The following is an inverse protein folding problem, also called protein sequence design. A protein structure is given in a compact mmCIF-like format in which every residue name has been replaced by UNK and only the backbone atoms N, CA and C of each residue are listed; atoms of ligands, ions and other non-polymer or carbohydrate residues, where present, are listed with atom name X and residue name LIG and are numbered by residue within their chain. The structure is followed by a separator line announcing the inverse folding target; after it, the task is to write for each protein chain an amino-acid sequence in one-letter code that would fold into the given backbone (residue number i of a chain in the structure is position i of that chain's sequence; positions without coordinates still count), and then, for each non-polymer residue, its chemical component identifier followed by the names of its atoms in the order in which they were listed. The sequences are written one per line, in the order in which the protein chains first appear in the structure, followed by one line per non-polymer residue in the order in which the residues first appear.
data_IF_202269032514
#
_entry.id   IF_202269032514
#
_cell.length_a   1.000
_cell.length_b   1.000
_cell.length_c   1.000
_cell.angle_alpha   90.00
_cell.angle_beta   90.00
_cell.angle_gamma   90.00
#
_symmetry.space_group_name_H-M   'P 1'
#
loop_
_entity.id
_entity.type
_entity.pdbx_description
1 polymer ?
#
# COMPACT_ATOMS: atom_id res chain seq x y z
N UNK A 1 -6.10 10.12 10.08
CA UNK A 1 -4.49 10.27 9.34
C UNK A 1 -3.94 9.60 8.61
N UNK A 2 -3.36 7.92 9.10
CA UNK A 2 -3.04 7.29 8.31
C UNK A 2 -3.52 6.94 6.62
N UNK A 3 -4.86 6.51 6.56
CA UNK A 3 -5.85 7.66 5.28
C UNK A 3 -5.49 8.54 4.29
N UNK A 4 -5.46 9.56 5.21
CA UNK A 4 -5.33 10.98 4.94
C UNK A 4 -3.67 11.33 4.14
N UNK A 5 -2.96 11.06 4.79
CA UNK A 5 -1.19 11.30 4.97
C UNK A 5 -0.98 9.90 3.77
N UNK A 6 -0.82 8.69 4.17
CA UNK A 6 -0.22 7.54 3.71
C UNK A 6 -0.65 6.80 2.61
N UNK A 7 -1.81 7.03 2.55
CA UNK A 7 -2.72 6.10 1.53
C UNK A 7 -3.03 7.20 0.84
N UNK A 8 -3.01 8.41 0.52
CA UNK A 8 -2.70 9.60 -0.68
C UNK A 8 -2.03 9.34 -1.11
N UNK A 9 -0.58 9.24 -0.40
CA UNK A 9 0.77 9.31 -0.89
C UNK A 9 1.40 7.97 -1.66
N UNK A 10 0.61 7.06 -1.47
CA UNK A 10 0.57 5.99 -1.98
C UNK A 10 0.13 5.58 -3.58
N UNK A 11 -1.10 6.36 -3.56
CA UNK A 11 -1.58 6.75 -4.47
C UNK A 11 -0.73 7.69 -5.52
N UNK A 12 -0.36 8.94 -5.05
CA UNK A 12 0.69 9.68 -5.50
C UNK A 12 1.19 9.55 -6.22
N UNK A 13 2.28 8.58 -5.65
CA UNK A 13 3.85 7.76 -5.84
C UNK A 13 3.57 6.70 -7.16
N UNK A 14 2.37 5.99 -7.20
CA UNK A 14 1.91 5.30 -8.34
C UNK A 14 1.77 6.46 -10.12
N UNK A 15 1.34 7.43 -9.75
CA UNK A 15 1.00 8.60 -10.79
C UNK A 15 1.89 8.94 -11.39
N UNK A 16 2.49 9.54 -10.34
CA UNK A 16 4.33 10.71 -10.71
C UNK A 16 5.48 9.49 -11.32
N UNK A 17 5.99 8.94 -11.18
CA UNK A 17 7.20 7.91 -11.31
C UNK A 17 6.91 6.57 -12.28
N UNK A 18 6.04 5.79 -11.46
CA UNK A 18 6.08 3.94 -11.73
C UNK A 18 5.15 3.93 -13.18
N UNK A 19 4.07 4.89 -13.58
CA UNK A 19 3.58 4.88 -14.58
C UNK A 19 4.34 5.16 -15.77
N UNK A 20 5.32 6.21 -15.90
CA UNK A 20 6.04 6.43 -16.19
C UNK A 20 6.93 5.50 -16.91
N UNK A 21 7.58 5.14 -16.33
CA UNK A 21 8.77 4.14 -16.14
C UNK A 21 8.29 2.71 -16.62
N UNK A 22 7.00 2.74 -16.27
CA UNK A 22 5.94 0.89 -16.77
C UNK A 22 5.47 1.46 -18.18
N UNK A 23 5.50 2.83 -18.50
CA UNK A 23 5.20 3.00 -20.23
C UNK A 23 6.15 2.83 -21.18
N UNK A 24 7.26 3.35 -20.14
CA UNK A 24 8.68 3.33 -20.71
C UNK A 24 9.44 2.11 -21.15
N UNK A 25 9.29 0.86 -19.78
CA UNK A 25 9.48 -0.04 -20.05
C UNK A 25 8.76 -1.31 -20.96
N UNK A 26 7.76 -0.57 -21.10
CA UNK A 26 6.74 -1.62 -22.51
C UNK A 26 7.00 -1.34 -23.46
N UNK A 27 7.21 -0.02 -24.09
CA UNK A 27 7.52 0.79 -25.17
C UNK A 27 8.98 -0.15 -25.41
N UNK A 28 9.98 0.08 -24.80
CA UNK A 28 10.95 -0.38 -25.32
C UNK A 28 11.29 -1.92 -25.24
N UNK A 29 10.11 -2.25 -24.45
CA UNK A 29 10.16 -4.23 -24.75
C UNK A 29 9.80 -4.50 -26.25
N UNK A 30 8.65 -3.67 -26.58
CA UNK A 30 8.01 -3.83 -27.98
C UNK A 30 8.56 -3.40 -28.89
N UNK A 31 9.56 -2.83 -29.01
CA UNK A 31 10.24 -1.56 -30.18
C UNK A 31 11.77 -2.76 -29.78
N UNK A 32 12.44 -3.30 -28.76
CA UNK A 32 13.51 -4.02 -28.79
C UNK A 32 12.86 -5.32 -29.79
N UNK A 33 12.42 -5.81 -28.97
CA UNK A 33 11.10 -7.38 -29.54
C UNK A 33 11.18 -6.94 -31.25
N UNK A 34 10.06 -5.79 -31.79
CA UNK A 34 10.00 -5.78 -32.85
C UNK A 34 11.26 -5.77 -33.58
N UNK A 35 11.95 -4.97 -33.11
CA UNK A 35 13.82 -4.95 -34.30
C UNK A 35 14.24 -6.20 -34.53
N UNK A 36 14.28 -6.64 -33.25
CA UNK A 36 14.95 -8.03 -32.83
C UNK A 36 14.02 -9.19 -33.71
N UNK A 37 13.06 -9.07 -33.99
CA UNK A 37 12.17 -10.20 -34.69
C UNK A 37 12.49 -9.54 -36.07
N UNK A 38 12.47 -8.86 -36.93
CA UNK A 38 12.52 -7.88 -37.87
C UNK A 38 13.98 -8.51 -38.48
N UNK A 39 14.90 -8.33 -37.79
CA UNK A 39 16.39 -8.78 -38.39
C UNK A 39 16.72 -10.04 -37.89
N UNK A 40 16.29 -10.89 -37.34
CA UNK A 40 16.13 -12.42 -37.14
C UNK A 40 15.33 -12.56 -35.86
N UNK A 41 14.18 -13.55 -36.34
CA UNK A 41 13.50 -14.71 -35.86
C UNK A 41 14.10 -15.13 -35.01
N UNK A 42 15.05 -16.48 -35.79
CA UNK A 42 15.91 -17.21 -35.51
C UNK A 42 16.70 -16.79 -33.68
N UNK A 43 16.91 -15.81 -34.09
CA UNK A 43 18.38 -15.16 -33.28
C UNK A 43 17.32 -15.19 -32.01
N UNK A 44 16.17 -14.26 -32.42
CA UNK A 44 15.49 -13.50 -31.29
C UNK A 44 14.85 -14.69 -30.50
N UNK A 45 14.17 -15.91 -30.73
CA UNK A 45 13.72 -17.21 -29.59
C UNK A 45 14.83 -18.21 -29.43
N UNK A 46 15.63 -17.75 -29.94
CA UNK A 46 17.04 -18.38 -29.31
C UNK A 46 17.86 -17.44 -27.60
N UNK A 47 17.69 -15.89 -27.95
CA UNK A 47 17.63 -14.85 -26.69
C UNK A 47 16.38 -14.87 -25.74
N UNK A 48 15.03 -15.48 -26.37
CA UNK A 48 14.25 -15.33 -25.33
C UNK A 48 13.82 -16.97 -24.56
N UNK A 49 14.80 -18.03 -25.19
CA UNK A 49 15.04 -18.92 -24.24
C UNK A 49 15.26 -18.60 -22.98
N UNK A 50 16.01 -17.50 -22.11
CA UNK A 50 16.86 -17.63 -21.20
C UNK A 50 15.30 -16.71 -20.55
N UNK A 51 14.62 -16.00 -20.92
CA UNK A 51 13.72 -15.33 -20.20
C UNK A 51 12.79 -16.28 -19.49
N UNK A 52 12.09 -17.07 -19.59
CA UNK A 52 11.41 -17.88 -18.56
C UNK A 52 12.37 -18.25 -17.24
N UNK A 53 13.32 -18.51 -17.45
CA UNK A 53 14.20 -18.60 -15.82
C UNK A 53 14.56 -17.50 -15.42
N UNK A 54 15.19 -16.25 -15.84
CA UNK A 54 14.75 -14.68 -15.58
C UNK A 54 14.03 -14.79 -14.34
N UNK A 55 12.35 -15.18 -15.34
CA UNK A 55 11.08 -14.95 -15.09
C UNK A 55 10.88 -15.41 -13.71
N UNK A 56 11.45 -16.75 -13.58
CA UNK A 56 11.21 -17.91 -12.22
C UNK A 56 12.07 -17.48 -10.94
N UNK A 57 13.64 -17.12 -11.36
CA UNK A 57 14.27 -16.40 -10.54
C UNK A 57 13.80 -15.07 -9.67
N UNK A 58 13.65 -14.47 -10.78
CA UNK A 58 13.03 -13.13 -10.08
C UNK A 58 11.36 -13.41 -9.62
N UNK A 59 10.88 -14.17 -9.56
CA UNK A 59 9.63 -14.47 -9.19
C UNK A 59 9.63 -15.09 -7.39
N UNK A 60 10.92 -15.76 -7.45
CA UNK A 60 11.47 -16.50 -5.84
C UNK A 60 12.11 -15.37 -5.60
N UNK A 61 12.65 -14.56 -5.54
CA UNK A 61 13.44 -13.38 -5.17
C UNK A 61 12.07 -12.44 -4.50
N UNK A 62 11.29 -12.25 -5.04
CA UNK A 62 9.64 -11.33 -4.95
C UNK A 62 9.57 -11.96 -3.91
N UNK A 63 8.82 -13.07 -4.18
CA UNK A 63 8.17 -13.62 -2.36
C UNK A 63 9.16 -13.70 -1.44
N UNK A 64 10.20 -14.24 -1.27
CA UNK A 64 10.70 -13.33 0.27
C UNK A 64 10.66 -12.56 0.41
N UNK A 65 11.21 -11.71 -0.46
CA UNK A 65 11.43 -9.73 -0.31
C UNK A 65 10.31 -9.77 0.73
N UNK A 66 8.63 -9.71 0.25
CA UNK A 66 7.44 -9.63 0.25
C UNK A 66 7.05 -10.41 1.95
N UNK A 67 7.64 -11.44 2.24
CA UNK A 67 7.45 -12.00 3.50
C UNK A 67 8.73 -11.10 4.63
N UNK A 68 9.49 -10.71 4.61
CA UNK A 68 10.36 -9.66 4.62
C UNK A 68 9.43 -8.60 5.41
N UNK A 69 8.76 -7.74 4.42
CA UNK A 69 8.27 -6.69 4.82
C UNK A 69 7.10 -6.89 5.71
N UNK A 70 6.75 -8.19 5.54
CA UNK A 70 5.32 -8.41 6.46
C UNK A 70 6.33 -8.69 8.30
N UNK A 71 7.53 -9.40 8.27
CA UNK A 71 8.16 -9.67 9.54
C UNK A 71 8.35 -8.02 9.92
N UNK A 72 9.09 -7.26 9.12
CA UNK A 72 9.38 -5.96 9.48
C UNK A 72 8.12 -5.13 10.35
N UNK A 73 6.56 -5.08 9.18
CA UNK A 73 5.99 -4.59 9.61
C UNK A 73 4.98 -5.12 11.18
N UNK A 74 5.17 -6.23 11.53
CA UNK A 74 5.12 -7.04 12.85
C UNK A 74 5.99 -6.43 13.84
N UNK A 75 7.19 -6.66 13.41
CA UNK A 75 8.32 -6.02 14.43
C UNK A 75 7.56 -4.32 14.66
N UNK A 76 7.37 -3.71 14.03
CA UNK A 76 7.30 -2.51 14.03
C UNK A 76 5.88 -2.03 15.18
N UNK A 77 5.53 -2.87 14.71
CA UNK A 77 3.34 -2.89 14.83
C UNK A 77 3.70 -3.24 16.81
N UNK A 78 4.50 -4.24 16.93
CA UNK A 78 5.16 -4.69 18.18
C UNK A 78 5.72 -3.58 19.21
N UNK A 79 6.28 -2.83 18.32
CA UNK A 79 7.41 -1.97 19.05
C UNK A 79 5.86 -0.43 19.29
N UNK A 80 5.44 -0.03 18.54
CA UNK A 80 3.98 0.73 18.67
C UNK A 80 3.37 0.54 19.82
N UNK A 81 2.77 -0.44 19.38
CA UNK A 81 1.94 -0.99 20.72
C UNK A 81 2.84 -1.17 22.52
N UNK A 82 3.96 -1.43 22.30
CA UNK A 82 5.09 -1.03 23.80
C UNK A 82 4.87 0.35 23.90
N UNK A 83 5.05 1.23 22.96
CA UNK A 83 6.08 2.15 23.38
C UNK A 83 4.20 3.04 24.13
N UNK A 84 3.11 2.74 23.20
CA UNK A 84 1.87 3.48 23.47
C UNK A 84 1.36 2.97 25.08
N UNK A 85 1.47 1.77 25.03
CA UNK A 85 1.26 0.87 26.15
C UNK A 85 2.24 1.06 27.42
N UNK A 86 3.62 1.58 27.37
CA UNK A 86 4.61 1.51 28.11
C UNK A 86 4.05 1.83 29.69
N UNK A 87 3.26 2.47 30.33
CA UNK A 87 2.65 2.71 31.26
C UNK A 87 1.87 1.79 32.04
N UNK A 88 1.41 0.88 31.38
CA UNK A 88 0.93 -0.57 31.37
C UNK A 88 1.68 -1.67 32.13
N UNK A 89 2.87 -1.99 30.85
CA UNK A 89 3.40 -2.51 31.19
C UNK A 89 4.04 -2.20 31.96
N UNK A 90 4.69 -1.45 32.66
CA UNK A 90 5.65 -0.50 33.58
C UNK A 90 4.41 -1.00 35.41
N UNK A 91 3.25 -0.41 35.27
CA UNK A 91 2.53 -0.91 35.98
C UNK A 91 2.10 -2.53 36.73
N UNK A 92 2.16 -2.98 35.49
CA UNK A 92 2.40 -4.51 35.77
C UNK A 92 3.62 -5.71 35.77
N UNK A 93 4.49 -4.69 36.02
CA UNK A 93 5.87 -5.28 35.68
C UNK A 93 6.10 -6.44 34.57
N UNK A 94 5.85 -6.34 33.53
CA UNK A 94 5.61 -6.91 32.10
C UNK A 94 6.75 -6.82 31.67
N UNK A 95 7.54 -6.34 31.44
CA UNK A 95 8.94 -5.70 30.62
C UNK A 95 9.92 -6.90 30.11
N UNK A 96 9.84 -8.07 31.13
CA UNK A 96 10.93 -9.29 30.62
C UNK A 96 9.60 -10.12 29.70
N UNK A 97 8.41 -9.96 29.73
CA UNK A 97 7.38 -10.71 28.62
C UNK A 97 7.28 -9.85 27.45
N UNK A 98 7.44 -8.85 27.38
CA UNK A 98 7.07 -7.91 26.48
C UNK A 98 8.39 -8.10 25.73
N UNK A 99 9.62 -7.84 26.21
CA UNK A 99 11.12 -8.22 26.07
C UNK A 99 11.37 -9.78 25.16
N UNK A 100 10.62 -10.75 25.67
CA UNK A 100 10.83 -11.80 25.02
C UNK A 100 9.90 -11.75 23.45
N UNK A 101 8.94 -11.50 23.67
CA UNK A 101 7.80 -11.46 22.64
C UNK A 101 8.47 -10.66 21.56
N UNK A 102 9.64 -9.68 21.78
CA UNK A 102 10.28 -8.83 20.96
C UNK A 102 11.38 -9.34 20.24
N UNK A 103 11.93 -10.08 21.11
CA UNK A 103 13.20 -10.52 20.91
C UNK A 103 12.72 -11.83 19.80
N UNK A 104 11.54 -12.43 20.00
CA UNK A 104 11.28 -13.86 18.99
C UNK A 104 10.55 -12.88 17.74
N UNK A 105 10.03 -12.20 18.02
CA UNK A 105 9.55 -11.25 16.60
C UNK A 105 10.83 -10.82 15.77
N UNK A 106 11.77 -10.43 16.36
CA UNK A 106 13.44 -9.59 16.12
C UNK A 106 14.22 -10.82 15.49
N UNK A 107 14.34 -12.08 15.93
CA UNK A 107 14.56 -13.49 15.39
C UNK A 107 14.28 -14.05 14.77
N UNK A 108 12.74 -13.77 14.41
CA UNK A 108 12.00 -14.49 12.93
C UNK A 108 12.35 -13.42 12.11
N UNK A 109 12.42 -12.08 12.40
CA UNK A 109 13.11 -11.03 11.31
C UNK A 109 14.26 -11.09 10.66
N UNK A 110 15.28 -11.46 11.50
CA UNK A 110 16.49 -11.61 11.51
C UNK A 110 17.32 -13.44 10.11
N UNK A 111 15.69 -13.99 10.62
CA UNK A 111 16.20 -15.06 9.82
C UNK A 111 15.80 -14.82 8.32
N UNK A 112 14.57 -14.59 8.12
CA UNK A 112 14.13 -13.64 6.97
C UNK A 112 15.12 -12.78 6.05
N UNK A 113 16.06 -12.54 7.18
CA UNK A 113 16.54 -11.32 6.49
C UNK A 113 18.00 -11.85 5.49
N UNK A 114 18.41 -12.84 6.66
CA UNK A 114 19.95 -13.99 6.19
C UNK A 114 19.07 -14.21 5.00
N UNK A 115 18.15 -15.44 5.06
CA UNK A 115 17.57 -15.85 3.71
C UNK A 115 17.47 -15.09 3.09
N UNK A 116 17.23 -13.94 2.54
CA UNK A 116 17.05 -13.06 1.71
C UNK A 116 19.12 -12.51 1.08
N UNK A 117 19.53 -12.05 1.97
CA UNK A 117 20.81 -12.32 1.88
C UNK A 117 21.77 -13.58 0.89
N UNK A 118 21.37 -14.67 1.37
CA UNK A 118 21.68 -15.31 0.31
C UNK A 118 20.72 -15.91 -0.82
N UNK A 119 19.54 -15.48 -0.99
CA UNK A 119 18.84 -15.22 -2.55
C UNK A 119 19.55 -13.63 -3.05
N UNK A 120 19.94 -12.90 -2.34
CA UNK A 120 20.49 -11.44 -3.06
C UNK A 120 22.15 -11.93 -3.96
N UNK A 121 22.54 -12.37 -2.85
CA UNK A 121 24.25 -13.34 -3.48
C UNK A 121 24.22 -14.26 -4.33
N UNK A 122 23.09 -15.26 -4.83
CA UNK A 122 22.65 -15.82 -5.75
C UNK A 122 22.35 -15.28 -7.12
N UNK A 123 21.26 -14.35 -6.92
CA UNK A 123 20.40 -13.55 -7.86
C UNK A 123 21.46 -13.28 -8.62
N UNK A 124 22.17 -12.43 -8.33
CA UNK A 124 22.69 -11.23 -9.39
C UNK A 124 23.97 -12.17 -10.19
N UNK A 125 24.75 -12.71 -9.84
CA UNK A 125 25.16 -14.24 -10.68
C UNK A 125 23.93 -14.72 -11.70
N UNK A 126 23.14 -14.94 -11.32
CA UNK A 126 22.48 -16.15 -12.25
C UNK A 126 22.16 -15.15 -13.11
N UNK A 127 21.59 -13.83 -12.88
CA UNK A 127 21.48 -12.78 -14.25
C UNK A 127 22.04 -12.97 -14.83
N UNK A 128 23.67 -12.23 -13.99
CA UNK A 128 24.91 -12.34 -15.10
C UNK A 128 25.54 -13.52 -15.92
N UNK A 129 25.00 -14.43 -15.36
CA UNK A 129 25.52 -16.00 -16.10
C UNK A 129 24.88 -15.97 -16.71
N UNK A 130 23.36 -16.20 -16.76
CA UNK A 130 22.44 -16.04 -18.20
C UNK A 130 22.51 -15.11 -19.06
N UNK A 131 22.81 -13.79 -18.73
CA UNK A 131 23.35 -13.12 -20.05
C UNK A 131 24.31 -12.97 -20.51
N UNK A 132 25.77 -13.73 -20.27
CA UNK A 132 27.12 -14.16 -20.20
C UNK A 132 26.82 -15.29 -20.91
N UNK A 133 26.00 -16.16 -20.93
CA UNK A 133 25.93 -17.53 -21.30
C UNK A 133 24.87 -17.23 -23.09
N UNK A 134 23.83 -15.99 -22.73
CA UNK A 134 22.88 -15.83 -24.08
C UNK A 134 23.92 -15.00 -24.93
N UNK A 135 24.23 -14.11 -23.96
CA UNK A 135 25.78 -14.04 -25.19
C UNK A 135 26.36 -14.30 -26.04
N UNK A 136 27.06 -15.65 -25.50
CA UNK A 136 27.72 -16.84 -26.09
C UNK A 136 27.13 -17.48 -26.98
N UNK A 137 25.68 -17.82 -26.72
CA UNK A 137 25.13 -18.87 -27.34
C UNK A 137 24.82 -17.21 -29.06
N UNK A 138 24.04 -16.89 -28.44
CA UNK A 138 24.08 -15.55 -29.85
C UNK A 138 25.00 -15.13 -30.29
N UNK A 139 26.29 -15.35 -30.62
CA UNK A 139 27.70 -15.30 -30.54
C UNK A 139 27.64 -16.30 -31.53
N UNK A 140 27.91 -17.77 -31.42
CA UNK A 140 28.08 -18.60 -31.95
C UNK A 140 27.10 -18.97 -32.64
N UNK A 141 25.70 -19.00 -32.59
CA UNK A 141 24.71 -19.14 -33.34
C UNK A 141 24.75 -18.40 -34.39
N UNK A 142 24.83 -17.06 -34.27
CA UNK A 142 24.94 -15.60 -35.24
C UNK A 142 25.90 -15.79 -36.12
N UNK A 143 27.21 -16.08 -35.66
CA UNK A 143 28.17 -16.26 -36.68
C UNK A 143 28.08 -17.42 -37.18
N UNK A 144 27.35 -18.16 -37.52
CA UNK A 144 26.99 -19.65 -38.47
C UNK A 144 25.66 -18.71 -39.36
N UNK A 145 25.30 -17.84 -39.13
CA UNK A 145 23.28 -17.38 -39.77
C UNK A 145 24.67 -15.98 -40.68
N UNK A 146 25.73 -15.83 -40.33
CA UNK A 146 26.17 -14.91 -40.78
C UNK A 146 27.42 -15.50 -42.30
N UNK A 147 27.85 -16.43 -41.45
CA UNK A 147 28.57 -17.30 -42.42
C UNK A 147 27.76 -18.20 -43.82
N UNK A 148 26.27 -18.77 -43.01
CA UNK A 148 25.57 -19.12 -44.39
C UNK A 148 24.54 -17.99 -45.01
N UNK A 149 25.27 -16.78 -45.44
CA UNK A 149 24.09 -15.53 -45.69
C UNK A 149 22.91 -15.01 -44.97
N UNK A 150 22.53 -15.89 -44.04
CA UNK A 150 20.97 -15.26 -43.48
C UNK A 150 21.27 -13.64 -43.39
N UNK A 151 22.15 -13.54 -42.76
CA UNK A 151 22.05 -12.08 -41.92
C UNK A 151 23.58 -11.24 -42.10
N UNK A 152 23.69 -9.90 -42.25
CA UNK A 152 24.50 -9.38 -42.56
C UNK A 152 25.31 -9.26 -41.07
N UNK A 153 26.81 -9.03 -41.23
CA UNK A 153 27.46 -8.89 -39.98
C UNK A 153 27.01 -7.58 -39.47
N UNK A 154 26.22 -6.61 -39.88
CA UNK A 154 26.03 -5.06 -39.33
C UNK A 154 24.63 -5.70 -38.49
N UNK A 155 23.46 -6.66 -39.00
CA UNK A 155 22.76 -6.98 -38.21
C UNK A 155 23.19 -7.43 -36.98
N UNK A 156 24.12 -8.61 -37.24
CA UNK A 156 24.54 -9.54 -36.46
C UNK A 156 25.27 -8.67 -34.94
N UNK A 157 25.77 -7.23 -35.26
CA UNK A 157 26.23 -6.33 -34.39
C UNK A 157 25.69 -5.72 -33.75
N UNK A 158 24.44 -4.93 -34.19
CA UNK A 158 23.51 -4.47 -33.73
C UNK A 158 22.63 -4.97 -33.20
N UNK A 159 22.37 -6.48 -33.52
CA UNK A 159 21.46 -7.47 -32.44
C UNK A 159 22.01 -8.12 -31.33
N UNK A 160 23.67 -7.63 -31.21
CA UNK A 160 24.43 -8.35 -30.13
C UNK A 160 24.27 -7.04 -28.99
N UNK A 161 24.19 -5.80 -29.30
CA UNK A 161 23.79 -4.72 -28.85
C UNK A 161 22.66 -4.36 -27.91
N UNK A 162 21.99 -5.24 -28.42
CA UNK A 162 20.61 -4.78 -28.22
C UNK A 162 19.91 -5.42 -27.48
N UNK A 163 20.89 -7.14 -27.29
CA UNK A 163 20.32 -8.45 -26.50
C UNK A 163 20.52 -7.91 -24.63
N UNK A 164 21.06 -7.32 -24.24
CA UNK A 164 20.98 -6.75 -23.17
C UNK A 164 19.70 -6.01 -22.81
N UNK A 165 19.56 -4.99 -23.75
CA UNK A 165 18.59 -4.57 -23.31
C UNK A 165 17.12 -5.08 -23.31
N UNK A 166 17.25 -6.38 -23.97
CA UNK A 166 15.67 -7.21 -24.07
C UNK A 166 15.43 -7.75 -22.50
N UNK A 167 15.99 -8.32 -21.74
CA UNK A 167 16.03 -8.50 -20.23
C UNK A 167 16.03 -7.29 -19.21
N UNK A 168 15.95 -6.02 -19.44
CA UNK A 168 16.26 -4.98 -18.52
C UNK A 168 14.29 -4.49 -18.10
N UNK A 169 13.81 -4.42 -19.12
CA UNK A 169 12.30 -4.59 -19.01
C UNK A 169 11.32 -5.46 -18.31
N UNK A 170 12.04 -6.62 -18.59
CA UNK A 170 11.52 -7.72 -17.97
C UNK A 170 10.98 -7.06 -16.47
N UNK A 171 12.20 -6.67 -15.53
CA UNK A 171 12.09 -6.29 -13.91
C UNK A 171 11.40 -5.32 -14.15
N UNK A 172 11.71 -4.28 -14.82
CA UNK A 172 10.37 -3.44 -14.22
C UNK A 172 9.15 -3.49 -14.33
N UNK A 173 8.95 -4.04 -15.49
CA UNK A 173 6.89 -5.12 -15.64
C UNK A 173 6.71 -5.36 -14.10
N UNK A 174 7.66 -6.27 -13.61
CA UNK A 174 6.97 -6.74 -12.11
C UNK A 174 7.17 -5.80 -11.22
N UNK A 175 7.87 -4.55 -10.67
CA UNK A 175 8.07 -3.85 -9.74
C UNK A 175 6.63 -2.62 -10.03
N UNK A 176 6.26 -2.21 -11.14
CA UNK A 176 4.62 -1.47 -11.81
C UNK A 176 3.90 -2.94 -10.79
N UNK A 177 3.84 -3.47 -10.88
CA UNK A 177 2.48 -4.58 -10.58
C UNK A 177 2.39 -4.18 -9.31
N UNK A 178 3.55 -4.33 -8.29
CA UNK A 178 3.39 -4.27 -6.99
C UNK A 178 3.30 -2.83 -6.51
N UNK A 179 3.41 -1.86 -7.44
CA UNK A 179 2.85 -0.07 -7.05
C UNK A 179 1.54 -0.55 -7.47
N UNK A 180 0.97 -0.56 -8.35
CA UNK A 180 -0.60 -0.92 -8.77
C UNK A 180 -1.17 -1.41 -7.94
N UNK A 181 -0.84 -2.78 -6.57
CA UNK A 181 -1.70 -3.78 -6.08
C UNK A 181 -1.72 -2.63 -4.78
N UNK A 182 -0.81 -1.72 -4.60
CA UNK A 182 -0.57 -0.79 -3.41
C UNK A 182 -1.12 0.29 -3.60
N UNK A 183 -1.63 0.94 -4.48
CA UNK A 183 -2.55 2.05 -4.92
C UNK A 183 -3.77 1.68 -4.64
N UNK A 184 -4.18 0.44 -5.65
CA UNK A 184 -5.57 -0.07 -5.20
C UNK A 184 -6.22 -0.30 -4.59
N UNK A 185 -5.29 -1.10 -3.36
CA UNK A 185 -5.89 -0.85 -1.50
C UNK A 185 -5.71 0.26 -0.94
N UNK A 186 -4.68 1.04 -1.20
CA UNK A 186 -5.18 2.54 -0.85
C UNK A 186 -6.13 3.74 -1.05
N UNK A 187 -6.19 3.12 -2.47
CA UNK A 187 -7.43 4.17 -3.22
C UNK A 187 -9.19 3.47 -2.58
N UNK A 188 -9.18 2.28 -2.34
CA UNK A 188 -10.03 1.87 -1.97
C UNK A 188 -10.47 2.31 -0.50
N UNK A 189 -9.59 2.24 0.51
CA UNK A 189 -9.27 3.39 2.00
C UNK A 189 -9.80 4.62 1.89
N UNK A 190 -9.29 5.24 0.93
CA UNK A 190 -9.37 6.64 0.21
C UNK A 190 -10.93 6.99 0.09
N UNK A 191 -11.09 6.44 -0.91
CA UNK A 191 -12.75 6.63 -0.93
C UNK A 191 -13.56 5.81 0.06
N UNK A 192 -13.41 4.71 0.84
CA UNK A 192 -14.02 4.93 1.74
C UNK A 192 -14.18 5.81 2.35
N UNK A 193 -13.14 6.94 3.00
CA UNK A 193 -13.38 7.96 3.71
C UNK A 193 -14.18 9.05 3.14
N UNK A 194 -14.19 9.39 1.47
CA UNK A 194 -14.27 10.27 0.60
C UNK A 194 -16.03 10.39 0.39
N UNK A 195 -16.36 8.77 0.26
CA UNK A 195 -17.63 8.22 0.28
C UNK A 195 -18.48 8.02 1.41
N UNK A 196 -17.92 8.56 2.64
CA UNK A 196 -18.69 8.50 3.50
C UNK A 196 -19.41 9.28 4.46
N UNK A 197 -21.05 9.46 3.91
CA UNK A 197 -21.82 10.19 4.53
C UNK A 197 -21.95 10.67 5.61
N UNK A 198 -22.13 12.05 5.63
CA UNK A 198 -22.25 12.93 7.16
C UNK A 198 -23.56 12.00 7.71
N UNK A 199 -23.50 11.43 9.09
CA UNK A 199 -24.75 11.03 9.74
C UNK A 199 -25.90 12.38 10.11
N UNK A 200 -25.22 13.61 10.14
CA UNK A 200 -26.35 14.27 10.43
C UNK A 200 -25.96 15.15 9.09
N UNK A 201 -27.09 15.83 8.74
CA UNK A 201 -27.46 16.68 7.27
C UNK A 201 -28.24 17.40 7.49
N UNK A 202 -28.58 18.83 6.85
CA UNK A 202 -29.17 20.10 7.32
C UNK A 202 -30.32 19.65 6.14
N UNK A 203 -31.16 19.80 6.22
CA UNK A 203 -32.51 19.83 6.00
C UNK A 203 -32.77 20.30 4.24
N UNK A 204 -33.24 20.29 3.46
CA UNK A 204 -33.05 20.68 2.51
C UNK A 204 -33.59 22.18 1.92
N UNK A 205 -34.38 22.74 2.97
CA UNK A 205 -34.72 23.82 3.19
C UNK A 205 -34.20 24.44 4.56
N UNK A 206 -33.33 24.14 4.75
CA UNK A 206 -32.63 24.75 6.23
C UNK A 206 -32.59 26.16 5.78
N UNK A 207 -32.90 26.74 7.33
CA UNK A 207 -32.09 28.50 6.91
C UNK A 207 -31.19 28.63 7.87
N UNK A 208 -29.93 29.48 7.44
CA UNK A 208 -29.16 30.18 8.43
C UNK A 208 -29.88 31.24 9.50
N UNK A 209 -29.01 30.38 10.64
CA UNK A 209 -29.59 31.06 12.14
C UNK A 209 -29.10 32.39 12.05
N UNK A 210 -29.78 33.66 12.33
CA UNK A 210 -28.54 34.52 12.15
C UNK A 210 -28.65 35.19 13.35
N UNK A 211 -29.92 35.46 14.21
CA UNK A 211 -29.58 36.22 15.87
C UNK A 211 -30.53 35.27 16.84
N UNK A 212 -29.95 34.21 17.76
CA UNK A 212 -30.78 34.04 18.34
C UNK A 212 -31.04 34.33 20.02
N UNK A 213 -32.21 34.32 20.48
CA UNK A 213 -32.38 35.04 21.69
C UNK A 213 -31.57 34.01 23.17
N UNK A 214 -31.27 32.77 22.49
CA UNK A 214 -31.03 31.90 24.05
C UNK A 214 -31.46 30.96 24.34
N UNK A 215 -33.00 31.03 24.03
CA UNK A 215 -34.00 30.32 24.79
C UNK A 215 -34.18 29.22 24.31
N UNK A 216 -34.09 27.85 25.29
CA UNK A 216 -33.69 26.59 24.79
C UNK A 216 -34.73 25.43 25.33
N UNK A 217 -35.65 24.79 24.57
CA UNK A 217 -36.59 24.09 25.02
C UNK A 217 -36.30 22.18 24.26
N UNK A 218 -36.05 21.41 25.17
CA UNK A 218 -36.77 19.96 25.20
C UNK A 218 -37.72 19.73 25.22
N UNK A 219 -38.45 19.35 23.84
CA UNK A 219 -39.53 18.45 24.24
C UNK A 219 -40.19 17.22 23.86
N UNK A 220 -40.40 16.54 24.94
CA UNK A 220 -40.71 14.96 24.73
C UNK A 220 -39.45 14.21 24.52
N UNK A 221 -38.01 14.42 24.63
CA UNK A 221 -37.22 13.98 23.66
C UNK A 221 -36.46 12.37 24.35
N UNK A 222 -36.51 11.51 23.44
CA UNK A 222 -35.85 10.44 24.05
C UNK A 222 -34.11 10.00 22.54
N UNK A 223 -33.35 9.60 23.30
CA UNK A 223 -32.48 9.24 22.43
C UNK A 223 -31.70 8.10 22.71
N UNK A 224 -30.91 7.43 21.71
CA UNK A 224 -30.14 6.67 21.93
C UNK A 224 -29.31 6.65 20.96
N UNK A 225 -27.80 5.79 21.42
CA UNK A 225 -26.39 5.70 20.65
C UNK A 225 -26.95 4.64 19.36
N UNK A 226 -27.41 4.63 18.52
CA UNK A 226 -27.58 3.55 17.25
C UNK A 226 -28.84 2.43 17.91
N UNK A 227 -28.63 1.43 17.66
CA UNK A 227 -29.79 0.31 18.33
C UNK A 227 -29.35 0.02 19.38
N UNK A 228 -28.42 0.85 20.32
CA UNK A 228 -28.59 0.75 21.83
C UNK A 228 -29.78 1.11 22.38
N UNK A 229 -29.74 0.51 23.98
CA UNK A 229 -30.43 0.83 24.79
C UNK A 229 -30.46 2.53 25.43
N UNK A 230 -31.59 3.00 25.50
CA UNK A 230 -32.17 4.33 25.52
C UNK A 230 -31.71 4.97 27.02
N UNK A 231 -30.90 6.05 26.32
CA UNK A 231 -29.98 7.04 27.22
C UNK A 231 -30.87 8.24 27.81
N UNK A 232 -31.77 8.23 27.59
CA UNK A 232 -32.67 9.61 27.52
C UNK A 232 -34.05 9.15 27.27
N UNK A 233 -34.74 9.13 28.89
CA UNK A 233 -36.21 8.76 27.90
C UNK A 233 -37.82 10.17 28.55
N UNK A 234 -38.27 10.55 27.24
CA UNK A 234 -38.97 11.46 27.88
C UNK A 234 -38.42 13.02 28.04
N UNK A 235 -37.60 13.82 28.21
CA UNK A 235 -36.94 14.66 28.57
C UNK A 235 -37.59 15.93 27.94
N UNK A 236 -38.43 16.65 28.70
CA UNK A 236 -38.86 17.87 29.01
C UNK A 236 -38.11 18.99 29.78
N UNK A 237 -37.46 19.76 29.09
CA UNK A 237 -36.97 20.99 29.57
C UNK A 237 -37.00 22.38 28.89
N UNK A 238 -36.98 23.24 30.13
CA UNK A 238 -36.94 24.94 29.56
C UNK A 238 -35.99 25.71 29.77
N UNK A 239 -35.35 26.27 29.14
CA UNK A 239 -34.07 27.34 29.44
C UNK A 239 -34.52 28.79 28.77
N UNK A 240 -34.63 29.38 29.52
CA UNK A 240 -34.40 31.20 29.19
C UNK A 240 -33.59 31.52 28.89
N UNK A 241 -33.43 32.51 28.10
CA UNK A 241 -31.97 33.58 27.93
C UNK A 241 -31.91 34.05 29.36
N UNK A 242 -30.08 33.56 29.63
CA UNK A 242 -29.48 34.10 30.21
C UNK A 242 -30.06 33.71 31.92
N UNK A 243 -30.42 32.50 31.97
CA UNK A 243 -30.58 31.51 32.72
C UNK A 243 -29.53 30.64 32.90
N UNK A 244 -28.73 30.50 33.68
CA UNK A 244 -27.95 29.62 34.70
C UNK A 244 -28.19 27.75 34.62
N UNK A 245 -28.17 26.76 33.75
CA UNK A 245 -29.27 25.55 34.38
C UNK A 245 -27.77 24.58 34.55
N UNK A 246 -27.72 24.07 35.79
CA UNK A 246 -26.47 23.02 36.37
C UNK A 246 -27.51 21.84 35.99
N UNK A 247 -26.99 20.80 35.62
CA UNK A 247 -27.16 19.27 35.37
C UNK A 247 -26.35 18.51 36.51
N UNK A 248 -26.82 18.17 37.23
CA UNK A 248 -26.46 16.63 38.40
C UNK A 248 -27.47 15.50 38.70
N UNK A 249 -26.39 14.41 38.71
CA UNK A 249 -26.73 13.21 38.89
C UNK A 249 -25.22 12.56 38.90
N UNK A 250 -25.63 11.15 38.88
CA UNK A 250 -24.59 9.83 39.09
C UNK A 250 -23.71 9.88 37.88
N UNK A 251 -22.90 9.38 37.41
CA UNK A 251 -21.99 9.62 36.30
C UNK A 251 -22.99 7.86 35.32
N UNK A 252 -22.73 8.59 33.89
CA UNK A 252 -23.83 7.69 33.23
C UNK A 252 -25.25 7.97 33.01
N UNK A 253 -25.39 9.00 33.76
CA UNK A 253 -26.89 9.32 33.71
C UNK A 253 -27.53 10.07 32.70
N UNK A 254 -27.02 10.15 31.25
CA UNK A 254 -27.17 10.33 30.49
C UNK A 254 -26.70 12.37 30.49
N UNK A 255 -26.51 13.25 31.16
CA UNK A 255 -25.97 14.22 31.66
C UNK A 255 -25.31 15.39 30.15
N UNK A 256 -24.00 14.86 30.13
CA UNK A 256 -23.14 14.95 28.44
C UNK A 256 -23.83 14.61 26.99
N UNK A 257 -25.11 13.55 27.39
CA UNK A 257 -25.24 13.25 25.89
C UNK A 257 -26.26 14.17 25.67
N UNK A 258 -27.43 14.38 26.75
CA UNK A 258 -28.05 15.95 26.90
C UNK A 258 -27.74 16.96 26.23
N UNK A 259 -26.43 17.42 26.55
CA UNK A 259 -25.59 18.50 26.33
C UNK A 259 -25.03 18.77 24.90
N UNK A 260 -24.72 17.44 24.62
CA UNK A 260 -24.56 17.71 23.28
C UNK A 260 -25.15 17.25 21.97
N UNK A 261 -26.98 16.89 22.52
CA UNK A 261 -27.74 17.52 21.43
C UNK A 261 -28.24 18.75 21.21
N UNK A 262 -27.41 19.89 22.03
CA UNK A 262 -28.06 20.99 21.55
C UNK A 262 -27.56 21.95 20.93
N UNK A 263 -25.65 21.30 20.35
CA UNK A 263 -25.39 22.22 19.05
C UNK A 263 -25.54 20.91 18.15
N UNK A 264 -26.58 19.92 18.10
CA UNK A 264 -26.83 18.51 17.17
C UNK A 264 -25.83 17.82 16.90
N UNK A 265 -24.99 17.40 17.46
CA UNK A 265 -23.72 16.36 17.28
C UNK A 265 -24.20 14.93 17.27
N UNK A 266 -25.95 15.09 17.54
CA UNK A 266 -26.75 13.55 17.84
C UNK A 266 -27.70 14.03 16.86
N UNK A 267 -28.68 13.72 16.28
CA UNK A 267 -30.05 13.35 16.24
C UNK A 267 -30.73 12.58 16.76
#
# INVERSE_FOLDING_TARGET
MSRVVNDVDSLAEVIVGPVVGFVADICSLFFILYFCLSWSWKLTLLALIATPVLILVTRIFRKNSLELRKKIGKLNSLLQDNLSGIRVIKGFAREDYELDRFNKSSRENYEVRVRLGVYFRVFRPIIDFLNQRGTLVVLCYGSILVFNREISPGIFVIFFRYLPRLYGPITGLSRFYNHIQQALASSERVFEVLDTEPEIQDAPDAIDLETVKGDVEFRGVHFSYGDETEVLSDIEIKAYSGQMIAFVGPSGSGKTTLTNLIPRFYD
#
